data_IF_811019019809
#
_entry.id   IF_811019019809
#
_cell.length_a   1.000
_cell.length_b   1.000
_cell.length_c   1.000
_cell.angle_alpha   90.00
_cell.angle_beta   90.00
_cell.angle_gamma   90.00
#
_symmetry.space_group_name_H-M   'P 1'
#
loop_
_entity.id
_entity.type
_entity.pdbx_description
1 polymer ?
#
# COMPACT_ATOMS: atom_id res chain seq x y z
N UNK A 1 -0.79 -5.70 -23.74
CA UNK A 1 -1.61 -6.88 -23.47
C UNK A 1 -2.71 -7.07 -23.06
N UNK A 2 -3.05 -8.75 -22.86
CA UNK A 2 -4.39 -8.67 -22.30
C UNK A 2 -5.26 -8.67 -21.62
N UNK A 3 -5.04 -7.32 -20.76
CA UNK A 3 -5.73 -7.06 -19.25
C UNK A 3 -6.32 -5.43 -20.02
N UNK A 4 -5.53 -4.97 -21.40
CA UNK A 4 -6.06 -3.28 -21.45
C UNK A 4 -4.86 -2.33 -20.51
N UNK A 5 -3.85 -2.82 -19.91
CA UNK A 5 -2.83 -2.06 -19.21
C UNK A 5 -1.62 -2.29 -20.35
N UNK A 6 -1.40 -0.85 -20.55
CA UNK A 6 -0.08 -0.96 -21.05
C UNK A 6 1.10 0.62 -20.26
N UNK A 7 2.12 0.59 -20.69
CA UNK A 7 3.02 1.43 -19.92
C UNK A 7 3.09 1.95 -18.12
N UNK A 8 3.14 2.90 -17.69
CA UNK A 8 3.61 3.10 -16.69
C UNK A 8 1.59 3.25 -15.96
N UNK A 9 1.69 2.61 -15.14
CA UNK A 9 0.79 2.40 -14.08
C UNK A 9 0.72 3.01 -12.68
N UNK A 10 0.27 4.25 -12.33
CA UNK A 10 0.98 5.16 -11.21
C UNK A 10 -0.87 4.87 -10.25
N UNK A 11 -0.73 3.71 -9.12
CA UNK A 11 -1.87 3.89 -7.87
C UNK A 11 -1.21 4.29 -6.84
N UNK A 12 -2.46 4.64 -5.97
CA UNK A 12 -2.26 5.04 -4.47
C UNK A 12 -2.75 4.36 -3.57
N UNK A 13 -1.82 4.15 -2.61
CA UNK A 13 -2.16 3.45 -1.80
C UNK A 13 -2.48 4.21 -0.14
N UNK A 14 -3.37 3.54 0.74
CA UNK A 14 -3.35 4.11 1.87
C UNK A 14 -3.50 2.95 2.65
N UNK A 15 -2.56 2.97 4.18
CA UNK A 15 -2.49 1.91 5.05
C UNK A 15 -2.65 2.65 6.34
N UNK A 16 -2.20 1.97 7.51
CA UNK A 16 -2.09 2.35 8.61
C UNK A 16 -1.01 0.98 8.98
N UNK A 17 -0.29 1.77 10.02
CA UNK A 17 0.78 1.31 11.12
C UNK A 17 -0.12 1.16 12.51
N UNK A 18 -0.10 -0.26 12.76
CA UNK A 18 -0.79 0.09 14.69
C UNK A 18 0.12 0.24 15.25
N UNK A 19 -0.21 0.00 16.73
CA UNK A 19 0.74 0.40 17.62
C UNK A 19 1.58 -0.43 18.13
N UNK A 20 1.28 -1.69 17.20
CA UNK A 20 2.38 -2.89 17.11
C UNK A 20 3.23 -2.95 16.39
N UNK A 21 3.27 -2.05 15.07
CA UNK A 21 3.97 -2.18 14.03
C UNK A 21 3.25 -2.81 12.99
N UNK A 22 2.17 -3.33 12.87
CA UNK A 22 1.53 -4.09 12.05
C UNK A 22 1.14 -3.18 10.77
N UNK A 23 1.08 -3.66 9.43
CA UNK A 23 0.36 -2.97 8.43
C UNK A 23 -1.19 -3.33 8.72
N UNK A 24 -2.23 -2.33 8.12
CA UNK A 24 -4.07 -2.37 8.75
C UNK A 24 -4.97 -1.80 7.71
N UNK A 25 -6.01 -2.24 7.47
CA UNK A 25 -6.71 -1.51 6.50
C UNK A 25 -6.39 -0.76 5.20
N UNK A 26 -5.84 -1.61 4.76
CA UNK A 26 -5.28 -1.14 3.37
C UNK A 26 -6.45 -0.76 2.10
N UNK A 27 -6.05 0.55 1.38
CA UNK A 27 -7.17 0.59 0.50
C UNK A 27 -6.49 1.31 -0.40
N UNK A 28 -6.76 1.18 -1.79
CA UNK A 28 -6.38 1.16 -2.83
C UNK A 28 -6.96 1.84 -3.44
N UNK A 29 -6.23 2.76 -4.95
CA UNK A 29 -7.39 4.01 -5.94
C UNK A 29 -6.95 3.31 -7.32
N UNK A 30 -7.22 2.25 -7.32
CA UNK A 30 -7.06 1.42 -9.13
C UNK A 30 -8.37 1.32 -8.94
N UNK A 31 -8.64 1.49 -10.95
CA UNK A 31 -9.63 1.44 -11.21
C UNK A 31 -9.45 -0.07 -12.36
N UNK A 32 -8.30 -1.09 -12.36
CA UNK A 32 -8.00 -2.46 -12.66
C UNK A 32 -7.49 -2.92 -11.08
N UNK A 33 -8.85 -4.11 -10.91
CA UNK A 33 -8.82 -5.01 -10.09
C UNK A 33 -7.19 -5.80 -9.74
N UNK A 34 -6.91 -5.95 -11.28
CA UNK A 34 -5.43 -7.02 -10.66
C UNK A 34 -4.88 -5.79 -10.22
N UNK A 35 -4.83 -5.06 -10.59
CA UNK A 35 -3.68 -3.68 -9.95
C UNK A 35 -3.69 -3.01 -8.66
N UNK A 36 -5.33 -3.44 -8.00
CA UNK A 36 -5.53 -3.20 -6.80
C UNK A 36 -5.27 -4.37 -5.44
N UNK A 37 -5.50 -5.82 -6.00
CA UNK A 37 -5.05 -6.78 -5.10
C UNK A 37 -3.40 -6.71 -5.21
N UNK A 38 -2.92 -7.07 -6.26
CA UNK A 38 -1.21 -6.81 -6.47
C UNK A 38 -0.81 -5.35 -5.25
N UNK A 39 -1.26 -4.61 -4.98
CA UNK A 39 -0.94 -3.30 -4.47
C UNK A 39 -1.11 -3.72 -3.04
N UNK A 40 -2.31 -4.20 -2.76
CA UNK A 40 -2.63 -5.39 -1.32
C UNK A 40 -1.78 -6.03 -0.59
N UNK A 41 -1.46 -6.74 -1.94
CA UNK A 41 -0.47 -8.32 -1.62
C UNK A 41 0.80 -7.46 -1.06
N UNK A 42 1.73 -6.68 -2.17
CA UNK A 42 2.55 -5.93 -2.22
C UNK A 42 2.66 -4.85 -0.69
N UNK A 43 1.94 -4.26 0.17
CA UNK A 43 1.82 -3.78 0.98
C UNK A 43 1.70 -4.30 1.93
N UNK A 44 0.90 -5.59 2.12
CA UNK A 44 1.05 -6.62 3.13
C UNK A 44 2.55 -7.06 3.51
N UNK A 45 3.23 -6.96 2.40
CA UNK A 45 4.73 -7.46 2.40
C UNK A 45 5.46 -7.16 3.54
N UNK A 46 5.22 -5.26 3.70
CA UNK A 46 5.94 -4.26 4.34
C UNK A 46 5.73 -5.19 5.91
N UNK A 47 6.82 -5.37 6.48
CA UNK A 47 7.61 -6.22 7.55
C UNK A 47 7.20 -5.12 9.22
N UNK A 48 7.13 -6.28 9.64
CA UNK A 48 6.62 -5.33 11.06
C UNK A 48 7.70 -4.01 11.15
N UNK A 49 6.86 -2.62 11.09
CA UNK A 49 7.67 -1.75 11.95
C UNK A 49 7.95 -0.88 13.14
N UNK A 50 8.52 -0.25 13.06
CA UNK A 50 9.04 0.51 14.36
C UNK A 50 7.48 1.32 14.35
N UNK A 51 6.86 0.99 15.69
CA UNK A 51 4.96 2.18 16.06
C UNK A 51 5.54 3.44 16.37
N UNK A 52 5.08 3.95 15.70
CA UNK A 52 5.25 5.51 15.96
C UNK A 52 5.26 5.84 17.60
N UNK A 53 5.77 6.97 17.54
CA UNK A 53 5.48 7.13 19.11
C UNK A 53 5.24 9.02 19.43
N UNK A 54 4.50 9.00 20.57
CA UNK A 54 4.06 10.82 20.65
C UNK A 54 3.99 10.25 22.21
N UNK A 55 4.99 11.38 23.04
CA UNK A 55 4.83 11.62 24.01
C UNK A 55 5.14 10.17 24.63
N UNK A 56 6.52 9.41 24.25
CA UNK A 56 6.52 8.04 24.76
C UNK A 56 5.61 7.01 24.42
N UNK A 57 4.45 7.46 24.27
CA UNK A 57 2.94 6.68 23.44
C UNK A 57 3.33 6.31 21.98
N UNK A 58 2.72 4.68 21.69
CA UNK A 58 2.81 4.22 20.31
C UNK A 58 1.61 4.43 20.09
N UNK A 59 1.33 5.44 18.93
CA UNK A 59 0.40 5.58 18.52
C UNK A 59 0.02 4.68 16.80
N UNK A 60 -1.53 4.74 16.59
CA UNK A 60 -1.62 4.29 15.27
C UNK A 60 -1.85 5.62 14.11
N UNK A 61 -0.98 5.60 12.46
CA UNK A 61 -0.55 5.98 12.22
C UNK A 61 -0.78 5.61 10.60
N UNK A 62 -1.59 6.91 9.51
CA UNK A 62 -1.83 6.48 8.13
C UNK A 62 -0.67 7.00 7.31
N UNK A 63 -0.42 5.96 6.22
CA UNK A 63 0.67 6.73 5.64
C UNK A 63 -0.17 6.59 4.33
N UNK A 64 0.59 6.99 3.22
CA UNK A 64 0.29 7.27 1.75
C UNK A 64 1.07 7.18 1.04
N UNK A 65 1.36 5.78 0.29
CA UNK A 65 1.95 5.61 -0.52
C UNK A 65 2.00 5.49 -2.20
N UNK A 66 2.42 5.64 -2.90
CA UNK A 66 2.59 5.74 -4.26
C UNK A 66 3.03 4.34 -4.67
N UNK A 67 2.35 3.02 -5.60
CA UNK A 67 3.06 2.33 -6.20
C UNK A 67 3.02 2.80 -7.99
N UNK A 68 4.09 2.63 -8.50
CA UNK A 68 4.25 2.56 -10.28
C UNK A 68 4.66 0.95 -10.44
N UNK A 69 3.81 0.41 -11.18
CA UNK A 69 3.38 -0.19 -11.97
C UNK A 69 4.36 -0.41 -13.34
N UNK A 70 5.39 -0.93 -13.47
CA UNK A 70 5.69 -0.54 -15.02
C UNK A 70 5.04 -1.99 -16.08
N UNK A 71 3.87 -1.98 -16.85
CA UNK A 71 3.38 -3.25 -17.47
C UNK A 71 3.87 -2.87 -19.06
N UNK A 72 5.08 -4.14 -18.73
CA UNK A 72 5.38 -4.84 -20.56
C UNK A 72 4.42 -4.76 -21.09
N UNK A 73 4.40 -4.70 -22.37
CA UNK A 73 3.46 -5.31 -23.36
C UNK A 73 3.30 -6.67 -23.36
#
# INVERSE_FOLDING_TARGET
GRRGLSGVQKIYTQFHIDTRGNVTEIKTSSKHPFLAEEAERVIGLIPRMQPARQRDRAVKVVFTMPIVFKVQE
#
